data_IF_864381973513
#
_entry.id   IF_864381973513
#
_cell.length_a   1.000
_cell.length_b   1.000
_cell.length_c   1.000
_cell.angle_alpha   90.00
_cell.angle_beta   90.00
_cell.angle_gamma   90.00
#
_symmetry.space_group_name_H-M   'P 1'
#
loop_
_entity.id
_entity.type
_entity.pdbx_description
1 polymer ?
#
# COMPACT_ATOMS: atom_id res chain seq x y z
N UNK A 1 -39.11 31.03 -26.61
CA UNK A 1 -37.97 31.02 -25.78
C UNK A 1 -38.32 30.68 -23.96
N UNK A 2 -38.21 29.31 -23.79
CA UNK A 2 -37.96 28.81 -22.64
C UNK A 2 -36.99 29.08 -21.72
N UNK A 3 -37.21 30.18 -20.57
CA UNK A 3 -36.61 30.26 -19.56
C UNK A 3 -36.15 29.22 -18.88
N UNK A 4 -34.85 28.29 -18.37
CA UNK A 4 -34.91 27.38 -17.80
C UNK A 4 -33.87 27.64 -16.36
N UNK A 5 -35.14 28.20 -15.31
CA UNK A 5 -34.56 28.52 -13.99
C UNK A 5 -34.10 26.68 -13.45
N UNK A 6 -32.57 26.95 -13.53
CA UNK A 6 -31.87 26.20 -12.52
C UNK A 6 -31.14 27.28 -11.15
N UNK A 7 -31.80 27.69 -10.18
CA UNK A 7 -30.82 28.24 -8.94
C UNK A 7 -30.26 27.89 -8.72
N UNK A 8 -28.67 28.33 -9.10
CA UNK A 8 -27.56 28.01 -8.62
C UNK A 8 -27.77 27.67 -7.14
N UNK A 9 -27.25 26.47 -6.65
CA UNK A 9 -26.88 26.08 -5.20
C UNK A 9 -25.31 26.78 -4.81
N UNK A 10 -26.14 27.73 -3.85
CA UNK A 10 -24.75 28.49 -3.59
C UNK A 10 -24.53 28.13 -1.90
N UNK A 11 -25.06 27.38 -1.59
CA UNK A 11 -24.89 27.21 -0.17
C UNK A 11 -24.58 25.61 0.13
N UNK A 12 -23.48 25.06 0.02
CA UNK A 12 -22.87 23.50 -0.32
C UNK A 12 -23.11 22.98 1.59
N UNK A 13 -23.15 23.29 2.53
CA UNK A 13 -23.20 23.12 3.94
C UNK A 13 -23.72 21.46 4.44
N UNK A 14 -25.44 21.06 3.89
CA UNK A 14 -25.66 20.30 3.83
C UNK A 14 -25.00 19.14 2.88
N UNK A 15 -24.51 19.50 2.09
CA UNK A 15 -23.86 18.62 1.10
C UNK A 15 -22.81 18.21 1.54
N UNK A 16 -21.55 19.18 2.36
CA UNK A 16 -20.42 18.31 2.97
C UNK A 16 -21.23 18.20 4.21
N UNK A 17 -21.72 18.38 5.09
CA UNK A 17 -21.86 17.39 6.29
C UNK A 17 -22.33 16.12 5.62
N UNK A 18 -22.99 15.42 4.70
CA UNK A 18 -23.39 14.40 3.93
C UNK A 18 -22.17 14.03 3.73
N UNK A 19 -21.46 14.48 3.03
CA UNK A 19 -20.14 13.78 2.46
C UNK A 19 -19.40 13.24 3.89
N UNK A 20 -19.27 14.17 4.92
CA UNK A 20 -18.30 14.20 5.95
C UNK A 20 -18.49 12.93 6.74
N UNK A 21 -20.29 12.91 6.78
CA UNK A 21 -20.81 11.57 7.45
C UNK A 21 -20.83 10.71 6.60
N UNK A 22 -20.26 10.11 5.35
CA UNK A 22 -20.24 9.36 4.89
C UNK A 22 -18.61 9.13 4.91
N UNK A 23 -18.12 9.81 5.20
CA UNK A 23 -16.43 9.73 4.95
C UNK A 23 -16.40 8.44 6.44
N UNK A 24 -16.98 9.40 7.12
CA UNK A 24 -16.55 8.47 8.79
C UNK A 24 -17.18 7.09 8.78
N UNK A 25 -18.40 7.05 7.65
CA UNK A 25 -18.89 5.74 7.85
C UNK A 25 -17.93 4.54 6.92
N UNK A 26 -17.99 4.92 6.24
CA UNK A 26 -16.49 4.29 5.16
C UNK A 26 -15.31 3.99 5.67
N UNK A 27 -14.77 4.46 6.69
CA UNK A 27 -13.38 4.57 7.90
C UNK A 27 -13.75 3.55 8.72
N UNK A 28 -15.22 3.71 9.33
CA UNK A 28 -15.23 2.48 10.23
C UNK A 28 -15.83 0.95 9.88
N UNK A 29 -16.18 1.13 8.32
CA UNK A 29 -16.33 -0.28 7.63
C UNK A 29 -15.10 -0.78 7.43
N UNK A 30 -13.87 0.38 7.17
CA UNK A 30 -12.59 -0.53 6.77
C UNK A 30 -12.17 -0.28 7.74
N UNK A 31 -12.09 -0.33 9.34
CA UNK A 31 -11.67 -0.92 10.08
C UNK A 31 -12.11 -2.49 10.25
N UNK A 32 -13.28 -2.40 10.31
CA UNK A 32 -14.03 -3.78 10.66
C UNK A 32 -13.75 -4.73 9.12
N UNK A 33 -13.55 -4.49 8.36
CA UNK A 33 -12.63 -5.44 7.28
C UNK A 33 -11.73 -5.77 7.78
N UNK A 34 -10.97 -4.70 8.28
CA UNK A 34 -9.27 -5.15 8.31
C UNK A 34 -9.63 -5.95 9.82
N UNK A 35 -10.29 -5.61 10.97
CA UNK A 35 -10.14 -6.42 12.52
C UNK A 35 -10.94 -7.93 11.42
N UNK A 36 -11.62 -7.96 10.29
CA UNK A 36 -12.49 -9.81 10.32
C UNK A 36 -11.03 -9.92 9.22
N UNK A 37 -10.71 -9.43 8.60
CA UNK A 37 -8.92 -10.35 7.68
C UNK A 37 -8.10 -10.78 8.66
N UNK A 38 -8.12 -10.04 9.88
CA UNK A 38 -7.18 -10.44 10.91
C UNK A 38 -7.51 -11.93 11.63
N UNK A 39 -8.28 -11.52 11.87
CA UNK A 39 -9.69 -12.91 12.46
C UNK A 39 -9.45 -14.34 11.73
N UNK A 40 -9.96 -14.06 10.35
CA UNK A 40 -9.48 -14.87 9.22
C UNK A 40 -7.92 -15.66 9.71
N UNK A 41 -6.90 -14.34 9.16
CA UNK A 41 -5.48 -14.74 9.20
C UNK A 41 -5.19 -15.48 10.35
N UNK A 42 -5.87 -15.43 11.64
CA UNK A 42 -5.55 -15.71 12.92
C UNK A 42 -6.20 -17.31 12.83
N UNK A 43 -7.18 -17.58 12.28
CA UNK A 43 -7.89 -19.11 12.47
C UNK A 43 -7.42 -19.43 11.42
N UNK A 44 -6.72 -19.43 10.14
CA UNK A 44 -5.70 -20.06 9.02
C UNK A 44 -4.58 -20.45 9.88
N UNK A 45 -4.03 -19.73 11.02
CA UNK A 45 -3.10 -20.20 11.67
C UNK A 45 -3.01 -21.54 12.50
N UNK A 46 -4.25 -21.41 13.03
CA UNK A 46 -4.54 -22.02 14.07
C UNK A 46 -5.44 -23.45 13.66
N UNK A 47 -5.60 -23.50 12.23
CA UNK A 47 -5.87 -24.40 11.73
C UNK A 47 -4.74 -25.18 10.85
N UNK A 48 -3.34 -24.54 10.90
CA UNK A 48 -2.17 -24.89 9.99
C UNK A 48 -1.16 -25.48 11.11
N UNK A 49 -1.93 -25.24 12.79
CA UNK A 49 -1.52 -25.73 13.91
C UNK A 49 -2.01 -27.33 14.66
N UNK A 50 -3.61 -27.17 13.83
CA UNK A 50 -4.56 -28.72 14.00
C UNK A 50 -3.46 -29.12 13.11
N UNK A 51 -3.66 -29.04 11.58
CA UNK A 51 -3.15 -30.05 10.76
C UNK A 51 -2.08 -30.77 11.10
N UNK A 52 -0.57 -29.80 11.30
CA UNK A 52 0.02 -30.44 11.97
C UNK A 52 0.22 -31.53 12.89
N UNK A 53 -0.42 -31.22 13.81
CA UNK A 53 -1.14 -32.36 15.02
C UNK A 53 -1.90 -33.55 14.53
N UNK A 54 -2.07 -33.35 13.99
CA UNK A 54 -3.51 -34.68 13.47
C UNK A 54 -2.46 -35.53 12.52
N UNK A 55 -1.21 -35.00 12.45
CA UNK A 55 0.06 -35.55 11.25
C UNK A 55 -0.47 -35.19 9.92
N UNK A 56 -0.70 -33.96 9.49
CA UNK A 56 -0.72 -33.48 8.08
C UNK A 56 0.91 -32.99 7.94
N UNK A 57 1.40 -34.19 7.02
CA UNK A 57 2.97 -33.87 6.38
C UNK A 57 2.97 -33.03 5.29
N UNK A 58 1.74 -32.91 4.33
CA UNK A 58 2.03 -31.81 3.17
C UNK A 58 2.77 -30.20 3.19
N UNK A 59 2.72 -29.54 2.37
CA UNK A 59 3.49 -28.25 2.24
C UNK A 59 2.09 -27.46 1.94
N UNK A 60 1.54 -26.99 3.13
CA UNK A 60 0.47 -26.35 3.68
C UNK A 60 -0.04 -25.19 2.48
N UNK A 61 1.39 -24.43 2.34
CA UNK A 61 1.33 -23.31 1.44
C UNK A 61 1.38 -23.17 0.00
N UNK A 62 1.51 -24.38 -0.51
CA UNK A 62 1.27 -24.67 -2.03
C UNK A 62 0.13 -25.28 -2.48
N UNK A 63 -1.00 -25.86 -1.45
CA UNK A 63 -2.45 -25.73 -1.21
C UNK A 63 -3.20 -24.03 -0.99
N UNK A 64 -2.11 -23.58 -0.30
CA UNK A 64 -3.16 -22.23 -0.24
C UNK A 64 -3.05 -21.33 -1.98
N UNK A 65 -4.42 -21.21 -1.98
CA UNK A 65 -4.29 -20.10 -3.09
C UNK A 65 -3.56 -18.60 -3.12
N UNK A 66 -2.31 -18.66 -4.37
CA UNK A 66 -2.12 -17.42 -4.00
C UNK A 66 -2.70 -16.39 -3.95
N UNK A 67 -2.49 -15.37 -2.65
CA UNK A 67 -3.08 -14.12 -2.95
C UNK A 67 -2.77 -12.95 -3.98
N UNK A 68 -3.37 -13.11 -4.46
CA UNK A 68 -2.89 -11.67 -6.03
C UNK A 68 -3.62 -10.71 -5.60
N UNK A 69 -2.87 -10.20 -5.27
CA UNK A 69 -3.65 -8.48 -4.57
C UNK A 69 -2.82 -7.75 -5.70
N UNK A 70 -3.69 -7.37 -6.34
CA UNK A 70 -3.24 -6.43 -7.92
C UNK A 70 -2.77 -5.06 -6.54
N UNK A 71 -1.46 -4.08 -6.58
CA UNK A 71 -1.65 -3.41 -5.66
C UNK A 71 -1.76 -1.97 -6.93
N UNK A 72 -3.18 -2.08 -6.71
CA UNK A 72 -3.46 -0.69 -7.36
C UNK A 72 -3.48 0.45 -6.40
N UNK A 73 -2.41 1.09 -6.22
CA UNK A 73 -2.48 2.96 -5.61
C UNK A 73 -3.21 3.51 -6.74
N UNK A 74 -3.90 4.08 -5.98
CA UNK A 74 -4.40 5.15 -6.67
C UNK A 74 -3.24 6.44 -7.31
N UNK A 75 -3.98 6.98 -7.86
CA UNK A 75 -3.31 8.19 -8.34
C UNK A 75 -2.54 8.99 -7.46
N UNK A 76 -1.32 8.64 -7.57
CA UNK A 76 -0.22 9.62 -6.47
C UNK A 76 0.03 8.57 -5.30
N UNK A 77 -0.93 7.78 -4.75
CA UNK A 77 -0.53 7.33 -3.35
C UNK A 77 0.81 6.34 -3.60
N UNK A 78 1.36 6.04 -4.34
CA UNK A 78 2.51 5.06 -4.57
C UNK A 78 3.87 6.40 -4.42
N UNK A 79 3.35 7.39 -5.02
CA UNK A 79 4.39 8.69 -4.48
C UNK A 79 4.17 9.61 -3.33
N UNK A 80 3.47 9.14 -2.58
CA UNK A 80 3.36 9.77 -1.20
C UNK A 80 4.13 8.33 -0.15
N UNK A 81 3.24 7.01 -0.70
CA UNK A 81 3.78 6.23 0.43
C UNK A 81 5.35 6.64 -0.05
N UNK A 82 6.05 6.28 -1.10
CA UNK A 82 7.75 6.69 -1.48
C UNK A 82 8.58 7.52 -0.35
N UNK A 83 7.87 8.67 -0.51
CA UNK A 83 8.03 9.93 0.02
C UNK A 83 8.24 10.14 1.43
N UNK A 84 6.71 9.65 2.01
CA UNK A 84 6.82 8.99 3.46
C UNK A 84 8.03 8.04 4.18
N UNK A 85 8.14 7.27 3.42
CA UNK A 85 9.28 6.15 3.99
C UNK A 85 10.45 6.63 4.06
N UNK A 86 10.78 7.75 2.81
CA UNK A 86 12.08 8.29 2.50
C UNK A 86 12.15 9.49 4.27
N UNK A 87 10.85 10.44 3.80
CA UNK A 87 11.32 11.43 5.39
C UNK A 87 11.13 10.34 7.13
N UNK A 88 10.57 9.66 7.02
CA UNK A 88 10.91 8.42 8.28
C UNK A 88 12.06 7.62 8.64
N UNK A 89 12.36 7.37 7.33
CA UNK A 89 14.19 6.81 7.36
C UNK A 89 15.07 7.81 7.80
N UNK A 90 15.59 7.82 8.94
CA UNK A 90 17.44 8.44 9.20
C UNK A 90 18.41 7.95 8.24
N UNK A 91 17.60 7.37 7.10
CA UNK A 91 19.38 6.79 6.52
C UNK A 91 18.51 6.57 4.49
N UNK A 92 19.59 6.58 3.77
CA UNK A 92 19.13 6.01 2.32
C UNK A 92 18.64 4.96 2.14
N UNK A 93 17.65 4.42 1.49
CA UNK A 93 17.02 3.29 1.15
C UNK A 93 16.95 3.22 -0.35
N UNK A 94 17.21 1.61 -0.60
CA UNK A 94 17.07 0.99 -1.51
C UNK A 94 15.54 0.86 -2.36
N UNK A 95 15.49 1.16 -3.87
CA UNK A 95 13.91 0.97 -3.97
C UNK A 95 13.33 -0.41 -3.53
N UNK A 96 14.32 -1.67 -3.33
CA UNK A 96 13.75 -3.02 -2.68
C UNK A 96 13.29 -2.67 -1.17
N UNK A 97 14.36 -1.84 -0.64
CA UNK A 97 13.64 -1.62 1.01
C UNK A 97 12.70 -0.90 0.57
N UNK A 98 11.99 -0.21 0.26
CA UNK A 98 11.04 0.77 -0.51
C UNK A 98 10.00 0.19 -0.46
N UNK A 99 10.05 -0.89 -1.20
CA UNK A 99 9.07 -1.86 -1.62
C UNK A 99 8.54 -2.71 -0.42
N UNK A 100 9.37 -3.64 0.45
CA UNK A 100 9.38 -4.27 1.27
C UNK A 100 8.16 -3.43 2.68
N UNK A 101 8.88 -2.06 2.47
CA UNK A 101 8.31 -1.24 3.57
C UNK A 101 7.03 -0.94 3.33
N UNK A 102 6.71 -0.53 2.08
CA UNK A 102 5.15 -0.15 1.23
C UNK A 102 4.08 -1.20 1.67
N UNK A 103 4.77 -2.57 0.80
CA UNK A 103 4.00 -3.99 1.29
C UNK A 103 3.83 -4.56 2.94
N UNK A 104 4.80 -4.80 3.88
CA UNK A 104 4.58 -4.75 5.15
C UNK A 104 3.84 -3.55 5.82
N UNK A 105 3.71 -2.29 5.26
CA UNK A 105 2.79 -1.14 5.84
C UNK A 105 1.12 -1.34 5.41
N UNK A 106 1.09 -1.87 3.94
CA UNK A 106 -0.13 -2.63 3.23
C UNK A 106 -0.33 -3.86 3.84
N UNK A 107 -0.01 -4.38 4.82
CA UNK A 107 -0.53 -5.94 5.44
C UNK A 107 -0.35 -6.98 4.42
N UNK A 108 0.90 -6.77 3.34
CA UNK A 108 0.61 -8.02 2.20
C UNK A 108 2.11 -8.47 3.08
N UNK A 109 2.48 -9.95 2.15
CA UNK A 109 3.17 -11.17 2.56
C UNK A 109 4.34 -10.48 1.81
N UNK A 110 5.26 -10.02 2.79
CA UNK A 110 6.97 -9.62 1.80
C UNK A 110 7.45 -10.81 1.33
N UNK A 111 7.12 -12.00 1.68
CA UNK A 111 7.96 -13.12 0.87
C UNK A 111 7.33 -13.48 -0.36
N UNK A 112 6.20 -12.87 -0.89
CA UNK A 112 5.93 -12.83 -2.50
C UNK A 112 7.39 -12.00 -3.37
N UNK A 113 8.12 -13.29 -3.65
CA UNK A 113 9.18 -12.53 -4.67
C UNK A 113 8.25 -11.79 -5.94
N UNK A 114 7.19 -12.22 -5.82
CA UNK A 114 7.32 -11.55 -7.29
C UNK A 114 6.64 -10.47 -7.24
N UNK A 115 5.27 -10.37 -6.02
CA UNK A 115 4.90 -8.61 -6.12
C UNK A 115 5.85 -8.07 -5.25
N UNK A 116 7.06 -8.74 -4.55
CA UNK A 116 8.71 -7.76 -4.38
C UNK A 116 9.09 -6.76 -5.39
N UNK A 117 9.15 -7.77 -6.69
CA UNK A 117 9.63 -7.48 -7.73
C UNK A 117 8.73 -6.34 -8.51
N UNK A 118 7.94 -6.61 -8.67
CA UNK A 118 6.85 -5.72 -9.46
C UNK A 118 7.17 -4.38 -8.63
N UNK A 119 6.68 -4.63 -7.60
CA UNK A 119 6.39 -3.34 -6.70
C UNK A 119 7.81 -2.18 -6.85
N UNK A 120 8.68 -2.80 -6.53
CA UNK A 120 9.74 -2.77 -6.62
C UNK A 120 10.55 -1.78 -7.92
N UNK A 121 10.06 -2.46 -9.09
CA UNK A 121 10.20 -1.95 -10.56
C UNK A 121 9.20 -0.61 -10.51
N UNK A 122 8.36 -0.85 -10.26
CA UNK A 122 7.35 0.51 -10.15
C UNK A 122 7.69 1.67 -9.33
N UNK A 123 8.22 1.58 -8.26
CA UNK A 123 9.28 2.13 -7.29
C UNK A 123 10.47 2.83 -8.10
N UNK A 124 11.39 2.17 -8.49
CA UNK A 124 12.36 2.67 -9.46
C UNK A 124 12.01 3.90 -10.76
N UNK A 125 11.12 3.14 -11.38
CA UNK A 125 10.44 3.93 -12.43
C UNK A 125 10.13 5.40 -11.57
N UNK A 126 9.33 5.81 -10.90
CA UNK A 126 8.86 6.47 -10.37
C UNK A 126 9.94 7.40 -9.91
N UNK A 127 11.23 7.07 -8.63
CA UNK A 127 11.99 7.56 -8.16
C UNK A 127 13.47 7.93 -9.06
N UNK A 128 13.50 7.60 -10.29
CA UNK A 128 13.92 8.00 -11.47
C UNK A 128 13.42 9.60 -11.87
N UNK A 129 11.95 9.49 -12.10
CA UNK A 129 11.11 10.39 -12.84
C UNK A 129 11.45 11.52 -11.43
N UNK A 130 11.17 11.72 -9.94
CA UNK A 130 11.85 12.33 -9.18
C UNK A 130 13.02 13.06 -9.42
N UNK A 131 14.35 11.73 -9.66
CA UNK A 131 15.63 11.90 -9.42
C UNK A 131 15.57 13.14 -10.22
N UNK A 132 14.92 13.13 -11.71
CA UNK A 132 14.91 13.70 -13.06
C UNK A 132 14.32 15.57 -12.76
N UNK A 133 12.98 15.40 -11.98
CA UNK A 133 12.69 16.78 -11.20
C UNK A 133 13.77 17.35 -10.38
N UNK A 134 14.89 17.11 -10.13
CA UNK A 134 15.68 17.21 -9.25
C UNK A 134 15.00 17.07 -7.34
N UNK A 135 14.43 16.34 -7.14
CA UNK A 135 13.94 16.33 -5.77
C UNK A 135 13.91 15.17 -4.98
N UNK A 136 14.87 14.24 -5.84
CA UNK A 136 15.73 13.49 -4.63
C UNK A 136 17.05 13.33 -5.43
N UNK A 137 18.07 12.84 -4.53
CA UNK A 137 19.17 12.57 -4.57
C UNK A 137 19.52 10.55 -4.86
N UNK A 138 19.92 10.33 -5.71
CA UNK A 138 20.49 8.69 -5.46
C UNK A 138 22.00 8.57 -5.64
N UNK A 139 22.39 7.65 -4.86
CA UNK A 139 23.95 7.59 -4.70
C UNK A 139 23.62 5.70 -4.34
N UNK A 140 25.55 5.60 -5.23
CA UNK A 140 25.16 4.49 -5.84
C UNK A 140 26.08 3.89 -4.01
N UNK A 141 25.50 2.85 -3.52
CA UNK A 141 26.20 2.19 -2.53
C UNK A 141 27.56 0.95 -2.36
N UNK A 142 28.04 0.55 -1.68
CA UNK A 142 29.12 -0.11 -1.78
C UNK A 142 28.82 -1.69 -2.62
N UNK A 143 27.41 -1.77 -2.38
CA UNK A 143 27.36 -3.23 -3.46
C UNK A 143 26.88 -2.58 -4.68
N UNK A 144 27.00 -1.63 -5.42
CA UNK A 144 26.32 -1.11 -6.47
C UNK A 144 24.97 -1.12 -6.87
N UNK A 145 24.07 -1.06 -5.55
CA UNK A 145 22.75 -0.39 -5.61
C UNK A 145 22.79 0.87 -5.26
N UNK A 146 21.88 1.92 -6.04
CA UNK A 146 21.15 2.62 -5.51
C UNK A 146 20.26 3.14 -4.51
N UNK A 147 21.29 3.74 -3.59
CA UNK A 147 19.98 4.04 -2.42
C UNK A 147 19.66 5.88 -2.66
N UNK A 148 18.68 5.70 -1.91
CA UNK A 148 17.72 6.84 -2.61
C UNK A 148 17.52 8.01 -1.27
N UNK A 149 17.37 9.40 -1.48
CA UNK A 149 16.79 10.29 0.12
C UNK A 149 16.56 11.47 -0.78
N UNK A 150 15.83 12.30 0.39
CA UNK A 150 15.32 13.27 -0.05
C UNK A 150 16.54 14.34 -0.17
N UNK A 151 16.20 15.51 -0.92
CA UNK A 151 17.19 16.25 -1.42
C UNK A 151 16.60 17.44 -0.08
N UNK A 152 17.76 17.66 0.87
CA UNK A 152 17.45 18.99 1.79
C UNK A 152 17.29 20.40 1.41
#
# INVERSE_FOLDING_TARGET
MTKRFYSEIKDYGETHNGLLKKRVQLFHEAERLAEQLAMARNDIKSLDVALRIVGYTGQLNDIMPKQYRKLEFVKGELLEGIITELKCSERPLTSRELAQNILAASGQDIRDRRTVADLTNRIGRSLYKQRAKGNLLGVLNKKHVIEWQLRP
#
